data_IF_988970490514
#
_entry.id   IF_988970490514
#
_cell.length_a   1.000
_cell.length_b   1.000
_cell.length_c   1.000
_cell.angle_alpha   90.00
_cell.angle_beta   90.00
_cell.angle_gamma   90.00
#
_symmetry.space_group_name_H-M   'P 1'
#
loop_
_entity.id
_entity.type
_entity.pdbx_description
1 polymer ?
#
# COMPACT_ATOMS: atom_id res chain seq x y z
N UNK A 1 10.71 -17.59 70.50
CA UNK A 1 11.65 -16.09 70.32
C UNK A 1 10.94 -15.74 68.86
N UNK A 2 11.01 -14.43 68.75
CA UNK A 2 11.17 -13.52 67.95
C UNK A 2 11.34 -13.91 66.24
N UNK A 3 10.51 -13.54 65.70
CA UNK A 3 10.45 -12.28 65.26
C UNK A 3 9.60 -11.84 63.77
N UNK A 4 8.68 -11.14 63.70
CA UNK A 4 7.79 -10.77 62.74
C UNK A 4 8.57 -9.43 62.04
N UNK A 5 8.20 -9.62 60.93
CA UNK A 5 8.95 -7.81 60.11
C UNK A 5 7.42 -7.80 58.80
N UNK A 6 7.42 -6.59 59.51
CA UNK A 6 6.32 -5.92 58.65
C UNK A 6 6.25 -5.83 56.98
N UNK A 7 4.93 -5.94 56.42
CA UNK A 7 4.83 -4.88 55.03
C UNK A 7 5.39 -3.39 55.20
N UNK A 8 5.88 -2.84 54.45
CA UNK A 8 5.77 -1.14 54.11
C UNK A 8 4.60 -0.54 52.82
N UNK A 9 4.08 -0.93 53.36
CA UNK A 9 2.85 0.42 52.02
C UNK A 9 3.66 2.07 51.70
N UNK A 10 4.50 2.11 50.38
CA UNK A 10 4.55 3.38 50.13
C UNK A 10 3.33 4.26 49.95
N UNK A 11 3.03 5.33 50.66
CA UNK A 11 1.77 6.18 50.27
C UNK A 11 2.53 7.07 49.26
N UNK A 12 2.25 7.30 48.02
CA UNK A 12 2.68 8.06 47.20
C UNK A 12 1.23 9.31 46.92
N UNK A 13 1.30 9.86 48.27
CA UNK A 13 0.32 11.28 48.20
C UNK A 13 0.70 12.01 46.53
N UNK A 14 -0.58 12.08 46.45
CA UNK A 14 -0.90 13.06 44.46
C UNK A 14 -1.59 14.59 45.05
N UNK A 15 -0.62 15.44 45.55
CA UNK A 15 -1.28 17.09 45.50
C UNK A 15 -2.26 17.25 44.20
N UNK A 16 -3.56 16.65 44.11
CA UNK A 16 -4.11 17.28 43.21
C UNK A 16 -4.30 18.66 42.87
N UNK A 17 -3.75 19.88 42.53
CA UNK A 17 -3.69 21.27 42.48
C UNK A 17 -4.64 21.64 41.72
N UNK A 18 -6.03 21.94 42.35
CA UNK A 18 -7.31 22.35 41.52
C UNK A 18 -7.33 23.82 41.15
N UNK A 19 -6.23 24.53 39.92
CA UNK A 19 -6.35 25.68 39.35
C UNK A 19 -7.24 25.94 38.34
N UNK A 20 -8.47 26.54 38.94
CA UNK A 20 -9.79 26.84 38.53
C UNK A 20 -9.36 27.97 37.11
N UNK A 21 -8.90 27.80 36.28
CA UNK A 21 -8.66 29.16 35.13
C UNK A 21 -9.90 29.21 34.86
N UNK A 22 -10.20 30.84 35.12
CA UNK A 22 -11.51 31.06 34.47
C UNK A 22 -11.13 31.53 33.19
N UNK A 23 -11.69 30.55 32.19
CA UNK A 23 -11.87 30.80 30.63
C UNK A 23 -12.54 32.18 30.01
N UNK A 24 -12.18 33.47 29.95
CA UNK A 24 -12.80 34.29 28.97
C UNK A 24 -13.70 34.16 27.70
N UNK A 25 -15.28 34.17 28.13
CA UNK A 25 -16.21 34.04 27.44
C UNK A 25 -15.51 34.59 25.77
N UNK A 26 -15.62 33.72 24.86
CA UNK A 26 -15.10 34.75 23.50
C UNK A 26 -16.87 34.64 23.08
N UNK A 27 -16.78 35.81 22.48
CA UNK A 27 -17.83 36.40 21.65
C UNK A 27 -18.01 35.36 20.65
N UNK A 28 -19.77 35.05 20.35
CA UNK A 28 -19.76 34.75 19.30
C UNK A 28 -19.39 35.72 17.93
N UNK A 29 -18.40 35.55 17.04
CA UNK A 29 -18.09 35.64 15.82
C UNK A 29 -19.10 34.90 14.81
N UNK A 30 -20.38 35.52 13.98
CA UNK A 30 -20.91 35.43 13.24
C UNK A 30 -20.20 34.03 12.64
N UNK A 31 -21.23 33.03 12.04
CA UNK A 31 -20.73 31.80 11.28
C UNK A 31 -20.67 32.57 10.10
N UNK A 32 -19.26 32.85 9.29
CA UNK A 32 -19.02 32.43 8.08
C UNK A 32 -19.52 31.51 7.26
N UNK A 33 -20.83 30.98 6.60
CA UNK A 33 -21.36 29.84 5.96
C UNK A 33 -19.63 29.25 4.70
N UNK A 34 -19.06 28.74 5.31
CA UNK A 34 -18.13 28.05 4.72
C UNK A 34 -18.56 27.83 3.12
N UNK A 35 -17.93 28.15 2.18
CA UNK A 35 -18.13 27.52 0.67
C UNK A 35 -17.61 25.98 1.07
N UNK A 36 -18.56 25.64 1.15
CA UNK A 36 -17.57 24.07 0.70
C UNK A 36 -17.28 24.14 -0.41
N UNK A 37 -16.16 23.68 0.22
CA UNK A 37 -14.76 23.37 -0.65
C UNK A 37 -15.42 22.30 -1.84
N UNK A 38 -15.77 22.57 -2.87
CA UNK A 38 -16.20 21.43 -3.24
C UNK A 38 -15.01 20.08 -3.82
N UNK A 39 -14.86 19.36 -3.02
CA UNK A 39 -14.03 17.56 -3.21
C UNK A 39 -13.64 18.24 -4.80
N UNK A 40 -12.24 17.97 -5.22
CA UNK A 40 -12.42 18.15 -6.68
C UNK A 40 -11.99 16.50 -7.09
N UNK A 41 -12.81 15.96 -7.85
CA UNK A 41 -12.94 14.31 -8.15
C UNK A 41 -12.44 14.69 -9.96
N UNK A 42 -11.97 13.04 -10.31
CA UNK A 42 -11.02 12.51 -11.41
C UNK A 42 -12.45 12.20 -12.19
N UNK A 43 -12.22 11.92 -13.69
CA UNK A 43 -13.36 11.28 -14.38
C UNK A 43 -13.49 10.12 -14.10
N UNK A 44 -12.99 9.26 -13.16
CA UNK A 44 -13.52 8.19 -12.74
C UNK A 44 -13.72 8.27 -11.08
N UNK A 45 -14.71 9.77 -11.13
CA UNK A 45 -15.46 10.24 -9.54
C UNK A 45 -14.79 9.88 -8.36
N UNK A 46 -13.85 9.34 -8.41
CA UNK A 46 -12.70 9.15 -7.10
C UNK A 46 -12.09 10.64 -6.84
N UNK A 47 -11.85 10.98 -5.01
CA UNK A 47 -11.18 12.05 -4.93
C UNK A 47 -9.91 12.49 -5.56
N UNK A 48 -9.77 13.28 -6.28
CA UNK A 48 -7.94 14.62 -6.08
C UNK A 48 -8.16 14.82 -5.20
N UNK A 49 -6.59 15.07 -5.12
CA UNK A 49 -6.12 15.73 -3.54
C UNK A 49 -4.88 16.25 -4.30
N UNK A 50 -4.49 17.76 -4.09
CA UNK A 50 -3.08 18.32 -4.47
C UNK A 50 -1.61 17.63 -4.16
N UNK A 51 -2.15 17.30 -2.43
CA UNK A 51 -1.36 16.49 -2.28
C UNK A 51 -1.68 15.29 -1.12
N UNK A 52 -1.61 13.70 -1.56
CA UNK A 52 -2.24 12.74 -0.42
C UNK A 52 -1.46 12.51 0.44
N UNK A 53 -2.13 12.38 2.09
CA UNK A 53 -1.60 12.51 3.05
C UNK A 53 -0.56 11.26 3.17
N UNK A 54 0.96 11.48 3.38
CA UNK A 54 1.98 10.36 3.87
C UNK A 54 1.49 9.79 4.89
N UNK A 55 1.69 8.67 4.73
CA UNK A 55 1.88 7.82 6.19
C UNK A 55 3.15 7.49 6.48
N UNK A 56 3.36 7.54 7.96
CA UNK A 56 4.47 7.73 8.80
C UNK A 56 5.01 5.88 8.40
N UNK A 57 4.46 4.61 8.47
CA UNK A 57 4.71 3.52 7.55
C UNK A 57 5.50 4.13 6.45
N UNK A 58 4.93 4.13 5.80
CA UNK A 58 5.54 5.14 3.89
C UNK A 58 7.10 5.19 4.26
N UNK A 59 7.08 6.65 4.79
CA UNK A 59 8.70 6.94 5.24
C UNK A 59 9.41 5.80 5.83
N UNK A 60 9.33 5.42 6.90
CA UNK A 60 10.23 4.09 7.36
C UNK A 60 10.35 2.88 6.39
N UNK A 61 9.41 2.18 5.49
CA UNK A 61 9.09 1.84 4.76
C UNK A 61 10.24 1.70 3.74
N UNK A 62 9.86 3.02 2.94
CA UNK A 62 10.73 3.35 2.14
C UNK A 62 12.64 3.29 2.63
N UNK A 63 12.74 3.75 3.49
CA UNK A 63 13.88 4.07 4.38
C UNK A 63 14.68 2.43 4.22
N UNK A 64 13.45 1.68 4.69
CA UNK A 64 13.95 -0.16 4.61
C UNK A 64 14.28 -0.30 3.16
N UNK A 65 13.48 -0.12 2.27
CA UNK A 65 13.46 -0.55 1.05
C UNK A 65 14.86 -0.36 -0.22
N UNK A 66 15.39 1.15 0.81
CA UNK A 66 16.89 1.55 0.13
C UNK A 66 18.09 0.45 1.06
N UNK A 67 17.69 0.60 2.31
CA UNK A 67 18.76 -0.07 2.90
C UNK A 67 18.95 -1.68 2.63
N UNK A 68 17.78 -2.31 2.17
CA UNK A 68 17.45 -3.87 2.14
C UNK A 68 18.52 -3.88 0.32
N UNK A 69 18.10 -2.36 -0.77
CA UNK A 69 18.52 -2.51 -1.63
C UNK A 69 20.62 -2.48 -1.26
N UNK A 70 20.67 -1.35 -0.89
CA UNK A 70 22.07 -1.12 -0.38
C UNK A 70 22.51 -2.41 0.34
N UNK A 71 21.84 -3.30 0.90
CA UNK A 71 22.27 -4.63 1.18
C UNK A 71 22.64 -5.87 0.05
N UNK A 72 21.59 -6.18 -0.79
CA UNK A 72 21.62 -6.98 -2.21
C UNK A 72 23.24 -6.37 -2.27
N UNK A 73 23.47 -4.77 -2.80
CA UNK A 73 24.88 -4.43 -3.34
C UNK A 73 26.15 -4.63 -2.77
N UNK A 74 26.20 -5.39 -1.45
CA UNK A 74 27.21 -4.95 -0.37
C UNK A 74 27.51 -3.91 0.07
N UNK A 75 26.30 -2.75 -0.21
CA UNK A 75 26.71 -1.89 0.67
C UNK A 75 26.31 -1.64 2.28
N UNK A 76 25.40 -2.28 2.49
CA UNK A 76 24.83 -2.11 4.45
C UNK A 76 25.18 -4.01 4.71
N UNK A 77 25.37 -3.74 6.01
CA UNK A 77 25.01 -4.86 6.94
C UNK A 77 23.50 -5.60 6.86
N UNK A 78 23.73 -6.59 7.47
CA UNK A 78 22.27 -7.32 8.25
C UNK A 78 21.78 -6.26 8.80
N UNK A 79 22.44 -6.03 10.43
CA UNK A 79 22.22 -5.52 11.30
C UNK A 79 21.35 -3.84 10.77
N UNK A 80 21.99 -3.02 9.17
CA UNK A 80 21.31 -2.16 9.02
C UNK A 80 19.91 -2.61 8.32
N UNK A 81 19.45 -3.56 8.01
CA UNK A 81 18.16 -4.19 7.58
C UNK A 81 17.30 -3.95 8.43
N UNK A 82 18.09 -5.23 9.14
CA UNK A 82 17.13 -5.58 11.11
C UNK A 82 16.73 -4.27 11.69
N UNK A 83 17.56 -3.29 11.78
CA UNK A 83 17.47 -1.85 12.62
C UNK A 83 16.29 -1.20 11.74
N UNK A 84 15.98 -0.98 10.35
CA UNK A 84 15.31 -0.12 9.58
C UNK A 84 13.94 -0.94 9.32
N UNK A 85 13.58 -2.58 9.40
CA UNK A 85 12.77 -3.18 9.02
C UNK A 85 12.44 -3.05 10.50
N UNK A 86 12.67 -2.94 11.89
CA UNK A 86 11.93 -3.00 13.09
C UNK A 86 11.67 -1.52 13.29
N UNK A 87 12.17 -0.26 12.48
CA UNK A 87 11.92 1.16 12.38
C UNK A 87 10.37 1.28 11.82
N UNK A 88 10.27 0.27 10.63
CA UNK A 88 9.10 0.45 10.08
C UNK A 88 7.99 -0.31 10.76
N UNK A 89 8.10 -1.40 11.58
CA UNK A 89 6.95 -2.06 12.31
C UNK A 89 6.57 -1.63 13.31
N UNK A 90 7.60 -0.39 13.95
CA UNK A 90 7.14 0.55 15.13
C UNK A 90 6.19 1.99 14.09
N UNK A 91 6.65 2.17 13.33
CA UNK A 91 6.17 3.18 12.58
C UNK A 91 4.13 2.49 12.31
N UNK A 92 4.17 1.72 11.97
CA UNK A 92 3.01 1.04 11.54
C UNK A 92 2.35 0.34 12.70
N UNK A 93 2.48 0.90 14.04
CA UNK A 93 2.14 0.05 15.35
C UNK A 93 2.42 -1.50 15.54
N UNK A 94 3.05 -2.17 15.15
CA UNK A 94 3.66 -3.65 14.62
C UNK A 94 4.37 -3.72 15.81
N UNK A 95 4.23 -3.94 17.25
CA UNK A 95 4.97 -3.94 18.24
C UNK A 95 5.81 -5.20 18.23
N UNK A 96 4.54 -6.41 17.87
CA UNK A 96 4.85 -7.64 17.88
C UNK A 96 6.16 -8.02 16.79
N UNK A 97 5.88 -7.51 15.65
CA UNK A 97 7.22 -8.00 14.54
C UNK A 97 8.11 -6.80 14.64
N UNK A 98 7.81 -5.71 15.21
CA UNK A 98 8.76 -5.04 15.87
C UNK A 98 9.79 -5.78 16.93
N UNK A 99 9.44 -7.02 17.45
CA UNK A 99 9.91 -7.54 18.58
C UNK A 99 10.82 -8.65 18.06
N UNK A 100 10.19 -9.10 17.02
CA UNK A 100 10.37 -10.15 16.38
C UNK A 100 11.77 -10.10 15.60
N UNK A 101 11.68 -8.81 15.08
CA UNK A 101 13.22 -8.85 13.78
C UNK A 101 14.12 -8.59 14.99
N UNK A 102 15.01 -10.04 14.98
CA UNK A 102 16.12 -10.55 15.48
C UNK A 102 16.70 -11.99 14.81
N UNK A 103 17.85 -11.71 14.09
CA UNK A 103 18.85 -12.56 13.87
C UNK A 103 18.07 -13.82 12.43
N UNK A 104 17.40 -12.89 11.56
CA UNK A 104 16.90 -13.68 10.84
C UNK A 104 15.46 -14.41 10.48
N UNK A 105 15.31 -14.41 11.44
CA UNK A 105 13.94 -15.33 11.96
C UNK A 105 12.75 -15.29 11.15
N UNK A 106 12.87 -13.76 10.59
CA UNK A 106 11.27 -13.19 9.82
C UNK A 106 11.47 -13.28 8.53
N UNK A 107 12.40 -13.64 8.21
CA UNK A 107 12.34 -14.10 6.55
C UNK A 107 13.43 -14.82 6.28
N UNK A 108 12.47 -16.46 6.28
CA UNK A 108 13.48 -17.22 5.50
C UNK A 108 13.56 -17.42 3.74
N UNK A 109 13.10 -16.29 3.38
CA UNK A 109 13.25 -15.82 1.98
C UNK A 109 14.57 -15.12 2.01
N UNK A 110 15.00 -13.88 2.70
CA UNK A 110 16.17 -13.23 2.82
C UNK A 110 17.32 -14.41 2.82
N UNK A 111 17.16 -15.26 3.95
CA UNK A 111 18.50 -16.18 4.96
C UNK A 111 18.81 -17.05 3.01
N UNK A 112 17.88 -17.21 2.04
CA UNK A 112 18.14 -18.30 1.14
C UNK A 112 18.21 -17.75 -0.16
N UNK A 113 18.31 -16.62 -0.78
CA UNK A 113 18.48 -15.97 -1.86
C UNK A 113 19.40 -14.82 -1.76
N UNK A 114 20.92 -14.83 -1.21
CA UNK A 114 22.12 -14.19 -0.89
C UNK A 114 22.53 -13.89 -2.50
N UNK A 115 21.82 -14.59 -3.51
CA UNK A 115 21.94 -14.67 -5.27
C UNK A 115 20.97 -13.50 -5.41
N UNK A 116 20.40 -12.52 -4.97
CA UNK A 116 19.13 -11.30 -5.75
C UNK A 116 19.57 -11.85 -7.54
N UNK A 117 18.74 -12.79 -7.67
CA UNK A 117 17.46 -12.80 -9.12
C UNK A 117 17.71 -11.44 -9.50
N UNK A 118 18.12 -11.44 -10.87
CA UNK A 118 17.69 -10.75 -11.75
C UNK A 118 16.18 -10.67 -11.72
N UNK A 119 15.74 -11.71 -11.87
CA UNK A 119 14.06 -11.71 -12.54
C UNK A 119 13.59 -12.53 -10.89
N UNK A 120 12.63 -12.10 -10.66
CA UNK A 120 11.75 -12.56 -9.82
C UNK A 120 10.10 -12.68 -9.68
N UNK A 121 9.18 -13.88 -9.43
CA UNK A 121 7.54 -13.24 -9.58
C UNK A 121 7.21 -13.87 -8.28
N UNK A 122 5.94 -13.72 -7.95
CA UNK A 122 5.25 -14.72 -6.58
C UNK A 122 4.38 -15.66 -7.49
N UNK A 123 4.56 -16.42 -7.19
CA UNK A 123 4.53 -17.85 -7.95
C UNK A 123 2.69 -18.18 -8.32
N UNK A 124 2.90 -17.55 -6.58
CA UNK A 124 1.08 -17.66 -6.12
C UNK A 124 0.45 -16.83 -6.60
N UNK A 125 0.69 -15.46 -7.32
CA UNK A 125 -0.17 -14.41 -7.41
C UNK A 125 -0.63 -14.53 -9.13
N UNK A 126 -1.94 -15.40 -9.19
CA UNK A 126 -2.02 -15.28 -10.28
C UNK A 126 -2.92 -14.06 -11.51
N UNK A 127 -3.22 -13.98 -12.11
CA UNK A 127 -3.51 -13.59 -13.46
C UNK A 127 -5.59 -13.41 -12.98
N UNK A 128 -6.53 -12.25 -12.78
CA UNK A 128 -7.21 -12.47 -11.95
C UNK A 128 -8.08 -11.89 -13.24
N UNK A 129 -9.54 -12.15 -13.73
CA UNK A 129 -10.20 -10.99 -14.89
C UNK A 129 -11.06 -10.40 -13.84
N UNK A 130 -11.49 -9.02 -14.01
CA UNK A 130 -12.44 -8.02 -14.00
C UNK A 130 -13.92 -8.79 -14.15
N UNK A 131 -15.02 -8.95 -13.15
CA UNK A 131 -15.87 -9.26 -13.33
C UNK A 131 -16.90 -8.35 -13.77
N UNK A 132 -16.82 -7.03 -13.34
CA UNK A 132 -17.62 -5.86 -14.40
C UNK A 132 -16.80 -4.59 -14.48
N UNK A 133 -17.42 -3.74 -15.47
CA UNK A 133 -16.03 -3.06 -16.29
C UNK A 133 -15.57 -1.81 -14.99
N UNK A 134 -15.79 -2.01 -13.77
CA UNK A 134 -15.40 -1.48 -13.02
C UNK A 134 -14.49 -1.81 -11.87
N UNK A 135 -14.29 -3.18 -11.79
CA UNK A 135 -13.82 -4.54 -10.72
C UNK A 135 -12.49 -4.44 -10.96
N UNK A 136 -11.77 -3.68 -11.49
CA UNK A 136 -9.92 -3.69 -11.57
C UNK A 136 -9.02 -3.53 -10.52
N UNK A 137 -9.99 -2.96 -9.46
CA UNK A 137 -9.46 -3.21 -8.22
C UNK A 137 -10.32 -4.04 -7.10
N UNK A 138 -10.88 -4.68 -7.23
CA UNK A 138 -11.14 -5.98 -6.72
C UNK A 138 -10.49 -7.05 -6.95
N UNK A 139 -10.76 -7.24 -8.54
CA UNK A 139 -9.38 -8.42 -9.04
C UNK A 139 -8.31 -7.90 -8.73
N UNK A 140 -7.34 -7.09 -8.63
CA UNK A 140 -6.35 -6.64 -7.91
C UNK A 140 -6.12 -6.92 -6.67
N UNK A 141 -7.29 -6.65 -5.76
CA UNK A 141 -6.82 -6.79 -4.26
C UNK A 141 -7.07 -8.87 -4.13
N UNK A 142 -7.75 -9.30 -4.53
CA UNK A 142 -8.15 -11.02 -4.81
C UNK A 142 -7.41 -11.27 -5.18
N UNK A 143 -5.73 -11.37 -6.47
CA UNK A 143 -4.68 -12.04 -6.84
C UNK A 143 -3.92 -11.60 -5.84
N UNK A 144 -3.69 -10.71 -5.29
CA UNK A 144 -2.83 -10.26 -4.04
C UNK A 144 -2.92 -11.54 -2.47
N UNK A 145 -4.55 -11.15 -2.60
CA UNK A 145 -4.86 -11.92 -1.21
C UNK A 145 -4.57 -13.53 -1.43
N UNK A 146 -4.92 -13.83 -2.85
CA UNK A 146 -4.17 -15.50 -2.91
C UNK A 146 -3.16 -15.59 -2.65
N UNK A 147 -1.82 -15.25 -2.24
CA UNK A 147 -0.99 -15.12 -1.94
C UNK A 147 -0.88 -15.06 -0.42
N UNK A 148 -2.01 -15.11 -0.14
CA UNK A 148 -1.59 -15.28 1.76
C UNK A 148 -3.16 -16.24 2.01
N UNK A 149 -3.11 -17.30 0.95
CA UNK A 149 -4.82 -18.37 1.20
C UNK A 149 -5.60 -17.33 1.62
N UNK A 150 -6.06 -16.40 1.29
CA UNK A 150 -7.35 -15.29 1.30
C UNK A 150 -8.14 -16.09 0.45
N UNK A 151 -9.55 -16.41 0.43
CA UNK A 151 -10.19 -16.64 -0.81
C UNK A 151 -11.50 -15.53 -0.61
N UNK A 152 -11.29 -14.23 -1.48
CA UNK A 152 -12.16 -13.07 -0.93
C UNK A 152 -13.09 -13.35 -2.92
N UNK A 153 -13.83 -13.09 -2.97
CA UNK A 153 -14.49 -13.12 -3.91
C UNK A 153 -14.59 -11.33 -4.47
N UNK A 154 -14.40 -11.11 -5.83
CA UNK A 154 -15.12 -9.48 -6.13
C UNK A 154 -15.94 -8.28 -5.73
N UNK A 155 -16.92 -9.57 -5.63
CA UNK A 155 -18.12 -9.05 -5.38
C UNK A 155 -18.12 -8.19 -3.46
N UNK A 156 -17.59 -9.22 -2.45
CA UNK A 156 -17.23 -8.45 -1.44
C UNK A 156 -16.02 -7.83 -1.39
N UNK A 157 -14.59 -8.01 -1.90
CA UNK A 157 -14.54 -7.12 -2.16
C UNK A 157 -14.74 -5.75 -2.61
N UNK A 158 -15.48 -5.57 -3.56
CA UNK A 158 -16.27 -4.62 -3.99
C UNK A 158 -17.28 -4.20 -3.09
N UNK A 159 -17.59 -4.34 -1.49
CA UNK A 159 -18.35 -3.53 -1.28
C UNK A 159 -18.57 -2.66 -0.36
N UNK A 160 -19.27 -1.67 0.62
CA UNK A 160 -18.81 -0.60 0.77
C UNK A 160 -18.23 -0.78 1.92
N UNK A 161 -17.94 -1.74 2.95
CA UNK A 161 -17.46 -1.92 4.31
C UNK A 161 -15.56 -2.40 3.75
N UNK A 162 -15.57 -2.49 2.53
CA UNK A 162 -14.31 -2.90 1.62
C UNK A 162 -13.50 -1.80 0.84
N UNK A 163 -13.61 -2.12 -0.42
CA UNK A 163 -12.93 -1.40 -1.23
C UNK A 163 -14.17 0.02 -1.93
N UNK A 164 -15.08 -0.35 -1.49
CA UNK A 164 -15.95 0.81 -1.81
C UNK A 164 -16.47 0.82 -3.33
N UNK A 165 -16.05 0.18 -3.92
CA UNK A 165 -15.78 0.00 -5.61
C UNK A 165 -17.28 -0.04 -5.84
N UNK A 166 -18.46 -0.72 -5.15
CA UNK A 166 -19.85 -0.30 -5.65
C UNK A 166 -20.32 0.95 -5.52
N UNK A 167 -20.15 1.72 -4.54
CA UNK A 167 -20.60 2.53 -4.05
C UNK A 167 -19.72 4.36 -5.20
N UNK A 168 -18.78 3.62 -5.41
CA UNK A 168 -18.11 4.79 -6.23
C UNK A 168 -18.11 4.50 -7.67
N UNK A 169 -18.39 3.37 -8.58
CA UNK A 169 -18.54 2.74 -9.43
C UNK A 169 -16.74 2.55 -9.94
N UNK A 170 -16.15 2.76 -9.01
CA UNK A 170 -14.80 2.39 -9.14
C UNK A 170 -14.09 2.68 -7.76
N UNK A 171 -12.40 1.87 -7.98
CA UNK A 171 -11.82 1.79 -6.24
C UNK A 171 -11.12 3.07 -6.45
N UNK A 172 -11.44 3.47 -5.20
CA UNK A 172 -10.95 5.57 -4.71
C UNK A 172 -9.23 4.66 -4.58
N UNK A 173 -8.25 5.61 -5.04
CA UNK A 173 -7.17 5.56 -4.41
C UNK A 173 -7.19 6.17 -2.80
N UNK A 174 -7.80 6.94 -2.57
CA UNK A 174 -8.27 7.88 -1.30
C UNK A 174 -9.66 8.05 -1.08
N UNK A 175 -10.60 7.59 -0.30
CA UNK A 175 -11.80 7.60 -0.39
C UNK A 175 -12.14 8.93 0.70
N UNK A 176 -12.12 8.99 1.66
CA UNK A 176 -11.83 10.55 2.44
C UNK A 176 -11.06 10.37 3.46
N UNK A 177 -11.26 11.27 4.85
CA UNK A 177 -10.79 11.33 5.98
C UNK A 177 -10.65 10.32 6.73
N UNK A 178 -11.55 9.64 6.81
CA UNK A 178 -11.85 8.48 7.93
C UNK A 178 -11.39 6.92 6.85
N UNK A 179 -11.65 7.02 5.73
CA UNK A 179 -11.05 5.81 5.22
C UNK A 179 -10.02 6.02 4.49
N UNK A 180 -9.84 6.90 3.87
CA UNK A 180 -8.31 7.03 3.63
C UNK A 180 -7.55 5.90 2.41
N UNK A 181 -7.12 5.33 2.55
CA UNK A 181 -6.57 4.49 1.36
C UNK A 181 -7.22 3.36 1.76
N UNK A 182 -8.19 2.95 0.86
CA UNK A 182 -8.65 1.99 1.11
C UNK A 182 -8.08 0.58 0.47
N UNK A 183 -7.91 0.19 -0.49
CA UNK A 183 -6.80 -0.63 -0.91
C UNK A 183 -5.91 -0.83 0.19
N UNK A 184 -4.84 -0.23 0.64
CA UNK A 184 -3.85 -0.44 1.62
C UNK A 184 -4.59 -1.06 3.40
N UNK A 185 -5.76 -0.60 3.27
CA UNK A 185 -6.84 -1.25 4.63
C UNK A 185 -7.23 -2.50 4.39
N UNK A 186 -7.92 -2.48 3.30
CA UNK A 186 -8.32 -4.10 2.39
C UNK A 186 -7.25 -5.14 2.69
N UNK A 187 -6.53 -4.75 2.14
CA UNK A 187 -5.42 -6.14 1.73
C UNK A 187 -4.10 -6.05 3.37
N UNK A 188 -3.87 -5.03 4.06
CA UNK A 188 -3.93 -5.25 5.49
C UNK A 188 -4.14 -5.82 6.17
N UNK A 189 -5.54 -5.95 6.27
CA UNK A 189 -6.88 -5.92 7.13
C UNK A 189 -7.37 -7.94 7.18
N UNK A 190 -7.12 -8.42 5.53
CA UNK A 190 -7.66 -9.66 5.42
C UNK A 190 -6.01 -10.42 5.45
N UNK A 191 -5.15 -10.00 4.87
CA UNK A 191 -3.77 -10.82 4.73
C UNK A 191 -3.00 -10.65 6.20
N UNK A 192 -3.98 -10.28 7.15
CA UNK A 192 -3.63 -10.21 8.81
C UNK A 192 -2.05 -9.49 8.79
N UNK A 193 -1.59 -8.38 8.44
CA UNK A 193 -0.53 -7.35 8.30
C UNK A 193 -0.46 -6.30 8.38
N UNK A 194 0.74 -5.59 8.80
CA UNK A 194 0.96 -4.10 8.54
C UNK A 194 1.98 -3.45 7.55
N UNK A 195 2.13 -4.84 6.82
CA UNK A 195 3.02 -4.46 5.34
C UNK A 195 2.58 -3.07 4.66
N UNK A 196 1.41 -3.36 3.97
CA UNK A 196 1.46 -2.60 2.95
C UNK A 196 0.99 -0.78 3.32
N UNK A 197 1.32 -0.30 2.63
CA UNK A 197 2.02 1.69 2.58
C UNK A 197 1.65 1.71 1.78
N UNK A 198 0.85 3.10 1.52
CA UNK A 198 0.65 3.65 0.23
C UNK A 198 1.58 4.87 -0.42
N UNK A 199 2.45 4.24 -1.59
CA UNK A 199 3.29 5.59 -2.08
C UNK A 199 2.36 6.26 -3.56
N UNK A 200 2.32 7.70 -3.23
CA UNK A 200 1.83 7.97 -4.00
C UNK A 200 3.15 8.97 -5.33
N UNK A 201 2.77 8.56 -6.81
CA UNK A 201 3.91 9.06 -7.60
C UNK A 201 5.11 9.00 -7.49
N UNK A 202 5.35 7.32 -7.13
CA UNK A 202 7.06 7.14 -6.67
C UNK A 202 7.66 7.41 -7.72
N UNK A 203 9.30 7.74 -7.59
CA UNK A 203 10.26 7.65 -8.77
C UNK A 203 10.35 6.27 -9.49
N UNK A 204 11.55 6.59 -10.44
CA UNK A 204 11.87 5.34 -11.11
C UNK A 204 12.69 4.29 -10.65
N UNK A 205 13.64 5.71 -9.60
CA UNK A 205 14.56 4.86 -9.19
C UNK A 205 13.88 3.91 -7.67
N UNK A 206 12.80 4.60 -7.17
CA UNK A 206 12.17 4.25 -5.95
C UNK A 206 11.40 2.95 -6.23
N UNK A 207 10.59 3.16 -7.13
CA UNK A 207 9.94 1.91 -7.88
C UNK A 207 10.60 0.72 -7.73
N UNK A 208 11.74 0.94 -8.33
CA UNK A 208 12.87 -0.46 -8.25
C UNK A 208 13.05 -0.96 -7.08
N UNK A 209 13.46 -0.40 -5.95
CA UNK A 209 13.73 -0.88 -5.14
C UNK A 209 12.63 -1.15 -3.68
N UNK A 210 11.33 -0.93 -4.03
CA UNK A 210 9.72 -0.81 -4.15
C UNK A 210 9.67 -2.20 -4.19
N UNK A 211 9.55 -2.21 -5.59
CA UNK A 211 8.97 -3.69 -5.92
C UNK A 211 9.80 -5.03 -5.63
N UNK A 212 11.53 -4.49 -5.77
CA UNK A 212 12.00 -5.93 -5.33
C UNK A 212 11.91 -5.65 -4.12
N UNK A 213 11.96 -5.24 -2.81
CA UNK A 213 11.77 -5.35 -1.15
C UNK A 213 10.80 -6.18 -1.20
N UNK A 214 9.23 -5.71 -2.06
CA UNK A 214 7.65 -6.76 -1.24
C UNK A 214 8.15 -7.78 -2.55
N UNK A 215 8.16 -8.05 -3.39
CA UNK A 215 8.32 -9.18 -4.87
C UNK A 215 9.36 -10.35 -3.62
N UNK A 216 10.80 -9.73 -3.64
CA UNK A 216 11.45 -10.30 -2.60
C UNK A 216 11.03 -11.23 -1.11
N UNK A 217 10.00 -10.20 -0.88
CA UNK A 217 9.52 -10.39 0.58
C UNK A 217 8.15 -11.63 0.30
N UNK A 218 7.40 -11.55 -0.59
CA UNK A 218 6.64 -12.86 -0.82
C UNK A 218 5.14 -11.66 -1.51
N UNK A 219 5.39 -10.49 -1.13
CA UNK A 219 3.98 -9.48 -1.28
C UNK A 219 4.00 -8.71 -2.25
N UNK A 220 2.52 -9.23 -2.73
CA UNK A 220 2.41 -8.46 -4.48
C UNK A 220 2.03 -7.04 -3.90
N UNK A 221 1.51 -6.33 -5.29
CA UNK A 221 1.82 -5.02 -5.07
C UNK A 221 0.61 -4.51 -5.55
N UNK A 222 -0.20 -3.50 -5.50
CA UNK A 222 -1.23 -2.71 -5.85
C UNK A 222 -0.89 -1.46 -6.69
N UNK A 223 -1.25 -1.26 -8.08
CA UNK A 223 -0.82 -0.31 -8.57
C UNK A 223 -2.00 0.44 -9.32
N UNK A 224 -1.73 1.75 -8.75
CA UNK A 224 -3.08 2.53 -9.97
C UNK A 224 -2.57 3.63 -10.99
N UNK A 225 -2.59 3.38 -12.13
CA UNK A 225 -2.97 3.77 -13.01
C UNK A 225 -4.31 4.78 -13.73
N UNK A 226 -3.57 6.34 -13.85
CA UNK A 226 -4.57 7.38 -14.39
C UNK A 226 -4.58 8.30 -15.21
N UNK A 227 -4.93 7.50 -16.60
CA UNK A 227 -4.41 7.87 -17.93
C UNK A 227 -5.29 8.93 -18.00
N UNK A 228 -4.62 10.32 -18.30
CA UNK A 228 -5.55 11.41 -19.34
C UNK A 228 -5.46 10.71 -21.11
N UNK A 229 -6.47 11.38 -21.64
CA UNK A 229 -6.85 11.27 -23.14
C UNK A 229 -5.02 11.87 -23.90
N UNK A 230 -4.38 10.68 -24.49
CA UNK A 230 -2.93 10.77 -25.09
C UNK A 230 -1.79 10.54 -24.58
N UNK A 231 -2.07 10.36 -23.38
CA UNK A 231 -1.05 10.10 -22.75
C UNK A 231 0.06 8.68 -22.87
N UNK A 232 1.05 8.30 -22.40
CA UNK A 232 1.74 7.40 -22.49
C UNK A 232 1.27 6.08 -21.43
N UNK A 233 0.86 4.96 -22.25
CA UNK A 233 0.08 3.46 -21.99
C UNK A 233 0.55 2.55 -22.50
N UNK A 234 0.41 1.24 -21.60
CA UNK A 234 0.74 0.11 -21.83
C UNK A 234 -0.01 -0.54 -23.37
N UNK A 235 0.45 -1.06 -24.16
CA UNK A 235 0.07 -1.66 -25.60
C UNK A 235 -1.22 -2.10 -25.40
N UNK A 236 -2.13 -2.38 -26.17
CA UNK A 236 -3.72 -2.35 -26.41
C UNK A 236 -4.33 -1.30 -25.44
N UNK A 237 -4.20 -0.72 -24.34
CA UNK A 237 -5.13 0.03 -23.21
C UNK A 237 -5.73 1.19 -24.43
N UNK A 238 -7.30 1.64 -24.25
CA UNK A 238 -7.79 2.52 -24.78
C UNK A 238 -7.42 3.42 -24.90
N UNK A 239 -7.35 4.61 -25.67
CA UNK A 239 -6.76 5.78 -25.88
C UNK A 239 -7.24 7.55 -25.12
N UNK A 240 -8.93 6.28 -24.22
CA UNK A 240 -9.28 7.97 -24.00
C UNK A 240 -8.88 7.77 -22.16
N UNK A 241 -9.62 8.89 -21.29
CA UNK A 241 -9.26 8.60 -20.20
C UNK A 241 -9.71 7.32 -19.42
N UNK A 242 -8.97 6.82 -18.65
CA UNK A 242 -8.34 5.58 -17.91
C UNK A 242 -8.06 5.56 -16.50
N UNK A 243 -8.77 5.11 -15.39
CA UNK A 243 -8.29 4.74 -14.12
C UNK A 243 -7.86 3.09 -14.18
N UNK A 244 -7.38 2.23 -13.57
CA UNK A 244 -7.01 1.10 -13.42
C UNK A 244 -6.13 0.87 -12.63
N UNK A 245 -6.56 -0.63 -11.62
CA UNK A 245 -5.67 -0.97 -10.87
C UNK A 245 -5.06 -2.31 -11.51
N UNK A 246 -3.96 -2.60 -11.23
CA UNK A 246 -3.29 -3.83 -11.47
C UNK A 246 -2.75 -4.49 -10.50
N UNK A 247 -2.33 -5.87 -10.27
CA UNK A 247 -1.34 -6.15 -9.44
C UNK A 247 -0.21 -6.54 -9.94
N UNK A 248 0.92 -6.12 -9.64
CA UNK A 248 2.56 -6.32 -9.57
C UNK A 248 2.92 -7.76 -9.05
N UNK A 249 3.00 -8.34 -9.90
CA UNK A 249 3.61 -9.58 -9.15
C UNK A 249 5.09 -9.92 -9.44
N UNK A 250 5.69 -9.25 -10.06
CA UNK A 250 7.53 -9.53 -10.31
C UNK A 250 8.27 -8.27 -10.83
N UNK A 251 9.40 -8.85 -11.31
CA UNK A 251 9.70 -7.48 -11.63
C UNK A 251 11.44 -8.88 -12.87
N UNK A 252 11.57 -7.73 -13.70
CA UNK A 252 12.76 -8.37 -14.36
C UNK A 252 14.05 -7.27 -14.56
N UNK A 253 15.44 -7.67 -14.50
CA UNK A 253 16.57 -7.33 -14.69
C UNK A 253 17.29 -6.19 -13.62
N UNK A 254 17.08 -6.79 -12.49
CA UNK A 254 16.88 -6.06 -11.01
C UNK A 254 16.08 -5.15 -10.67
N UNK A 255 14.81 -5.08 -11.52
CA UNK A 255 14.08 -3.92 -10.83
C UNK A 255 13.67 -2.96 -12.13
N UNK A 256 14.55 -3.25 -13.26
CA UNK A 256 14.80 -1.78 -13.99
C UNK A 256 13.39 -2.23 -15.28
N UNK A 257 12.54 -3.51 -15.41
CA UNK A 257 11.41 -3.79 -16.01
C UNK A 257 10.60 -4.77 -14.73
N UNK A 258 8.75 -3.96 -14.79
CA UNK A 258 8.32 -4.68 -14.15
C UNK A 258 7.29 -5.48 -14.75
N UNK A 259 6.94 -6.76 -13.63
CA UNK A 259 5.98 -7.52 -14.28
C UNK A 259 4.65 -7.00 -13.60
N UNK A 260 3.42 -7.47 -14.28
CA UNK A 260 2.07 -7.19 -13.69
C UNK A 260 1.23 -7.93 -14.05
N UNK A 261 0.10 -8.83 -13.41
CA UNK A 261 -0.97 -9.07 -13.75
C UNK A 261 -1.89 -8.56 -14.34
N UNK A 262 -2.65 -8.56 -15.41
CA UNK A 262 -4.27 -7.54 -16.09
C UNK A 262 -5.16 -7.77 -16.00
N UNK A 263 -5.83 -7.29 -15.28
CA UNK A 263 -7.17 -7.75 -14.97
C UNK A 263 -8.33 -7.60 -15.75
N UNK A 264 -7.60 -6.44 -16.98
CA UNK A 264 -8.57 -6.60 -18.34
C UNK A 264 -8.34 -7.71 -19.48
N UNK A 265 -7.60 -8.59 -19.45
CA UNK A 265 -7.24 -9.44 -19.82
C UNK A 265 -8.11 -10.99 -19.41
N UNK A 266 -8.69 -11.27 -20.81
CA UNK A 266 -10.22 -12.26 -20.73
C UNK A 266 -11.28 -11.35 -19.90
N UNK A 267 -11.00 -10.17 -19.86
CA UNK A 267 -12.65 -9.81 -19.11
C UNK A 267 -14.03 -9.21 -20.13
N UNK A 268 -15.40 -10.49 -20.03
CA UNK A 268 -16.10 -10.37 -20.96
C UNK A 268 -17.10 -8.85 -20.76
N UNK A 269 -16.88 -8.15 -19.43
CA UNK A 269 -17.44 -7.18 -19.10
C UNK A 269 -16.67 -6.35 -19.33
N UNK A 270 -15.69 -5.80 -20.13
CA UNK A 270 -14.77 -4.70 -20.62
C UNK A 270 -14.99 -4.68 -22.29
N UNK A 271 -15.44 -3.90 -23.24
CA UNK A 271 -15.63 -3.89 -24.29
C UNK A 271 -14.60 -3.71 -25.07
N UNK A 272 -12.83 -3.45 -24.68
CA UNK A 272 -11.89 -3.31 -25.00
C UNK A 272 -10.68 -4.88 -24.74
N UNK A 273 -11.45 -5.92 -23.87
CA UNK A 273 -10.57 -6.59 -23.58
C UNK A 273 -9.98 -7.60 -24.38
N UNK A 274 -10.15 -7.55 -25.71
CA UNK A 274 -9.71 -8.25 -26.98
C UNK A 274 -8.33 -7.88 -27.38
N UNK A 275 -8.14 -5.77 -26.79
CA UNK A 275 -6.88 -5.55 -27.13
C UNK A 275 -5.69 -5.93 -26.41
N UNK A 276 -6.11 -6.66 -25.31
CA UNK A 276 -5.34 -7.06 -24.29
C UNK A 276 -4.53 -8.56 -24.61
N UNK A 277 -3.78 -8.97 -25.03
CA UNK A 277 -3.43 -9.95 -26.11
C UNK A 277 -2.12 -10.76 -24.78
N UNK A 278 -2.04 -10.48 -23.81
CA UNK A 278 -1.51 -11.36 -22.81
C UNK A 278 -1.81 -11.02 -21.17
N UNK A 279 -2.29 -12.23 -20.23
CA UNK A 279 -2.85 -12.23 -18.69
C UNK A 279 -1.77 -11.26 -18.06
N UNK A 280 -0.12 -11.28 -18.20
CA UNK A 280 0.68 -10.74 -17.73
C UNK A 280 1.88 -9.58 -18.65
N UNK A 281 1.92 -8.37 -18.13
CA UNK A 281 2.10 -7.28 -19.06
C UNK A 281 3.68 -6.95 -18.70
N UNK A 282 4.60 -6.50 -19.16
CA UNK A 282 5.74 -5.52 -18.48
C UNK A 282 6.04 -4.26 -19.15
N UNK A 283 6.40 -3.33 -18.75
CA UNK A 283 7.06 -1.98 -19.06
C UNK A 283 8.04 -1.93 -18.21
N UNK A 284 9.22 -0.76 -18.88
CA UNK A 284 10.51 -0.04 -17.87
C UNK A 284 9.98 0.38 -16.52
N UNK A 285 10.67 0.84 -15.47
CA UNK A 285 10.77 1.35 -14.47
C UNK A 285 10.40 2.41 -14.48
N UNK A 286 10.76 3.31 -15.41
CA UNK A 286 10.28 4.77 -16.16
C UNK A 286 8.83 4.78 -16.67
N UNK A 287 8.88 3.59 -17.12
CA UNK A 287 7.38 3.88 -18.36
C UNK A 287 6.56 3.83 -17.21
N UNK A 288 6.74 2.93 -16.06
CA UNK A 288 6.00 2.54 -15.05
C UNK A 288 5.74 3.58 -13.91
N UNK A 289 6.21 4.29 -13.76
CA UNK A 289 6.59 5.44 -12.77
C UNK A 289 5.51 6.92 -13.83
N UNK A 290 5.72 6.66 -15.06
CA UNK A 290 4.83 7.99 -15.92
C UNK A 290 3.18 7.65 -15.90
N UNK A 291 2.70 5.93 -15.59
CA UNK A 291 1.35 5.53 -15.38
C UNK A 291 1.35 5.62 -13.78
N UNK A 292 1.96 5.16 -12.95
CA UNK A 292 1.18 5.56 -11.28
C UNK A 292 1.20 6.88 -11.24
N UNK A 293 1.96 7.99 -12.14
CA UNK A 293 2.53 9.41 -11.46
C UNK A 293 1.36 10.06 -10.65
N UNK A 294 -0.06 10.00 -11.11
CA UNK A 294 -1.27 10.85 -10.64
C UNK A 294 -1.91 10.17 -9.58
N UNK A 295 -1.22 9.22 -9.45
CA UNK A 295 -1.70 8.41 -8.01
C UNK A 295 -0.48 7.66 -6.82
N UNK A 296 -0.32 6.05 -7.49
CA UNK A 296 0.34 5.48 -7.16
C UNK A 296 0.48 4.20 -6.59
N UNK A 297 1.26 3.50 -5.88
CA UNK A 297 1.33 1.67 -5.48
C UNK A 297 0.46 2.05 -3.95
N UNK A 298 0.49 0.76 -3.61
CA UNK A 298 0.42 -0.05 -2.45
C UNK A 298 1.46 -1.43 -2.43
N UNK A 299 2.06 -0.90 -1.56
CA UNK A 299 2.92 -2.38 -1.34
C UNK A 299 3.28 -2.02 -0.26
#
# INVERSE_FOLDING_TARGET
>A
MLKTWKKAISLVLVFALSMMVCVPAFAETSSKKSSANKEKRDFDGTLILDKYPVMPGEIEKKAFAKVYQDYQEGNASQADIEKKLKSFYIAVGDTENARKVSGLSLFPAIRKELTASADKYISDLYQISQEKNYYCGPATAEAILEVFDVDMTQSELASNDNLQTEKFQSTPWYADSVNQYVMKNVLNKYADTSWYEPESAPSSSDLKSEIRTDVDSGHGIAANFNFKKGEKRPKGYISGNLGHWVAIDGYLNNGDTIHWAEPIYGASSVKWSDNIKSPYLTASASDFSEYVQRRGIIW
#
